data_IF_320161597666
#
_entry.id   IF_320161597666
#
_cell.length_a   1.000
_cell.length_b   1.000
_cell.length_c   1.000
_cell.angle_alpha   90.00
_cell.angle_beta   90.00
_cell.angle_gamma   90.00
#
_symmetry.space_group_name_H-M   'P 1'
#
loop_
_entity.id
_entity.type
_entity.pdbx_description
1 polymer ?
#
# COMPACT_ATOMS: atom_id res chain seq x y z
N UNK A 1 -62.50 -48.57 -2.06
CA UNK A 1 -62.10 -48.85 -0.45
C UNK A 1 -60.41 -48.03 -0.92
N UNK A 2 -60.12 -46.97 -0.29
CA UNK A 2 -59.01 -46.38 0.14
C UNK A 2 -57.50 -47.63 0.27
N UNK A 3 -56.19 -47.30 -0.31
CA UNK A 3 -55.28 -46.55 0.46
C UNK A 3 -54.25 -46.38 -0.34
N UNK A 4 -53.77 -44.84 -1.00
CA UNK A 4 -52.49 -44.94 -1.38
C UNK A 4 -51.30 -44.60 -0.39
N UNK A 5 -50.31 -45.23 -0.67
CA UNK A 5 -49.09 -45.00 -0.46
C UNK A 5 -48.08 -44.18 -1.82
N UNK A 6 -47.16 -43.62 -1.19
CA UNK A 6 -46.72 -42.30 -2.08
C UNK A 6 -45.28 -42.87 -1.73
N UNK A 7 -44.73 -42.72 -2.72
CA UNK A 7 -43.06 -41.60 -2.80
C UNK A 7 -42.36 -41.59 -4.03
N UNK A 8 -42.52 -41.02 -4.92
CA UNK A 8 -41.69 -40.24 -5.86
C UNK A 8 -40.32 -40.04 -5.74
N UNK A 9 -39.87 -39.91 -6.71
CA UNK A 9 -38.24 -39.27 -6.99
C UNK A 9 -37.58 -39.54 -7.95
N UNK A 10 -37.70 -38.50 -8.89
CA UNK A 10 -36.36 -38.10 -10.29
C UNK A 10 -35.78 -37.36 -10.29
N UNK A 11 -34.86 -37.90 -10.47
CA UNK A 11 -33.03 -37.70 -10.03
C UNK A 11 -32.68 -37.86 -11.60
N UNK A 12 -32.06 -36.59 -12.28
CA UNK A 12 -31.75 -36.42 -13.14
C UNK A 12 -30.13 -35.78 -13.01
N UNK A 13 -29.78 -37.09 -13.61
CA UNK A 13 -28.15 -37.09 -13.39
C UNK A 13 -27.27 -35.82 -13.93
N UNK A 14 -27.27 -34.70 -14.32
CA UNK A 14 -26.63 -33.81 -14.99
C UNK A 14 -25.05 -34.16 -15.14
N UNK A 15 -24.63 -33.52 -16.07
CA UNK A 15 -23.77 -34.22 -16.64
C UNK A 15 -22.18 -33.30 -16.05
N UNK A 16 -20.83 -33.54 -15.99
CA UNK A 16 -20.04 -33.54 -15.27
C UNK A 16 -19.70 -32.01 -16.01
N UNK A 17 -19.65 -30.62 -15.87
CA UNK A 17 -18.89 -29.20 -15.51
C UNK A 17 -17.50 -29.70 -14.63
N UNK A 18 -16.70 -29.44 -15.35
CA UNK A 18 -15.09 -29.93 -15.14
C UNK A 18 -15.00 -28.30 -15.44
N UNK A 19 -15.88 -27.66 -14.14
CA UNK A 19 -15.33 -26.10 -13.72
C UNK A 19 -14.02 -26.63 -13.40
N UNK A 20 -12.59 -25.96 -13.53
CA UNK A 20 -11.20 -25.98 -13.67
C UNK A 20 -11.59 -24.70 -12.70
N UNK A 21 -11.03 -25.53 -11.20
CA UNK A 21 -10.72 -24.10 -10.45
C UNK A 21 -9.61 -23.69 -10.94
N UNK A 22 -9.50 -22.75 -11.16
CA UNK A 22 -8.34 -21.94 -11.70
C UNK A 22 -8.29 -21.11 -10.03
N UNK A 23 -7.64 -21.29 -9.49
CA UNK A 23 -7.02 -20.83 -8.35
C UNK A 23 -6.65 -19.16 -8.47
N UNK A 24 -7.55 -18.66 -8.85
CA UNK A 24 -7.67 -16.92 -9.42
C UNK A 24 -7.96 -16.33 -7.89
N UNK A 25 -6.47 -16.85 -6.77
CA UNK A 25 -6.80 -15.79 -5.38
C UNK A 25 -6.55 -14.09 -6.18
N UNK A 26 -7.59 -13.26 -5.44
CA UNK A 26 -7.48 -11.93 -6.14
C UNK A 26 -5.75 -10.97 -6.06
N UNK A 27 -5.36 -10.54 -6.98
CA UNK A 27 -4.19 -9.67 -6.90
C UNK A 27 -4.88 -8.80 -5.91
N UNK A 28 -3.16 -8.16 -4.95
CA UNK A 28 -3.84 -7.22 -4.09
C UNK A 28 -3.70 -5.51 -5.01
N UNK A 29 -4.64 -4.56 -4.60
CA UNK A 29 -4.39 -3.54 -5.47
C UNK A 29 -3.56 -2.52 -4.76
N UNK A 30 -2.87 -1.71 -5.21
CA UNK A 30 -1.94 -0.84 -5.36
C UNK A 30 -2.21 -0.15 -4.10
N UNK A 31 -3.59 0.29 -3.62
CA UNK A 31 -3.69 0.64 -2.73
C UNK A 31 -3.54 -0.04 -1.24
N UNK A 32 -3.85 -1.84 -1.76
CA UNK A 32 -3.64 -2.56 -0.24
C UNK A 32 -2.01 -2.68 -0.40
N UNK A 33 -1.68 -2.61 -0.90
CA UNK A 33 -0.06 -2.71 -1.31
C UNK A 33 0.80 -1.83 -0.44
N UNK A 34 0.68 -0.55 -0.93
CA UNK A 34 0.98 0.75 0.26
C UNK A 34 0.61 0.79 1.12
N UNK A 35 -0.48 -0.19 1.65
CA UNK A 35 -0.61 0.00 3.47
C UNK A 35 0.35 -0.49 4.41
N UNK A 36 0.80 0.15 5.03
CA UNK A 36 1.74 0.18 6.57
C UNK A 36 3.13 1.18 6.58
N UNK A 37 4.01 0.86 7.53
CA UNK A 37 4.66 1.56 7.64
C UNK A 37 6.06 1.40 6.71
N UNK A 38 6.69 2.40 6.16
CA UNK A 38 7.97 2.44 5.15
C UNK A 38 8.97 3.35 5.84
N UNK A 39 10.31 3.15 5.73
CA UNK A 39 11.25 3.74 6.32
C UNK A 39 12.01 4.14 5.00
N UNK A 40 13.05 5.41 5.06
CA UNK A 40 13.33 5.87 4.20
C UNK A 40 14.35 5.32 3.53
N UNK A 41 15.42 4.97 2.29
CA UNK A 41 16.12 3.86 2.19
C UNK A 41 17.28 5.34 1.52
N UNK A 42 16.64 5.84 0.33
CA UNK A 42 17.43 7.05 -0.19
C UNK A 42 16.64 8.00 -0.41
N UNK A 43 17.06 8.83 -0.66
CA UNK A 43 16.33 10.33 -1.49
C UNK A 43 17.38 11.07 -2.73
N UNK A 44 17.21 10.92 -3.93
CA UNK A 44 18.43 11.23 -5.24
C UNK A 44 19.63 10.83 -4.21
N UNK A 45 20.00 10.08 -3.96
CA UNK A 45 21.43 9.34 -3.55
C UNK A 45 21.54 9.64 -2.35
N UNK A 46 21.14 10.51 -1.75
CA UNK A 46 21.07 11.14 -0.06
C UNK A 46 20.51 10.26 0.15
N UNK A 47 21.62 9.46 1.70
CA UNK A 47 20.91 8.36 2.36
C UNK A 47 22.13 8.60 3.53
N UNK A 48 21.69 9.12 4.87
CA UNK A 48 22.52 9.62 6.08
C UNK A 48 21.11 8.65 6.69
N UNK A 49 22.00 8.03 7.83
CA UNK A 49 21.65 6.56 8.90
C UNK A 49 20.32 7.54 9.78
N UNK A 50 20.68 8.66 10.06
CA UNK A 50 19.24 9.93 10.44
C UNK A 50 18.10 9.75 9.77
N UNK A 51 18.39 10.22 8.62
CA UNK A 51 17.12 10.45 7.43
C UNK A 51 16.63 9.14 7.16
N UNK A 52 17.86 7.33 7.33
CA UNK A 52 16.40 6.55 6.85
C UNK A 52 15.56 6.51 8.36
N UNK A 53 15.91 6.58 8.83
CA UNK A 53 14.88 6.42 10.12
C UNK A 53 13.42 7.70 10.43
N UNK A 54 13.54 8.12 9.05
CA UNK A 54 12.24 9.12 9.29
C UNK A 54 11.36 7.84 7.98
N UNK A 55 10.07 8.30 8.29
CA UNK A 55 9.33 7.08 7.78
C UNK A 55 7.61 7.50 7.36
N UNK A 56 6.61 7.08 6.29
CA UNK A 56 5.65 7.06 5.98
C UNK A 56 4.68 6.39 6.66
N UNK A 57 4.02 5.97 6.98
CA UNK A 57 2.93 4.82 7.37
C UNK A 57 1.40 4.99 6.74
N UNK A 58 1.20 4.26 5.81
CA UNK A 58 -0.31 4.37 5.43
C UNK A 58 -1.12 3.72 6.44
N UNK A 59 -2.24 4.10 6.76
CA UNK A 59 -2.56 3.71 8.07
C UNK A 59 -3.54 3.07 7.22
N UNK A 60 -4.70 3.83 6.40
CA UNK A 60 -5.85 3.22 5.82
C UNK A 60 -5.51 4.07 4.52
N UNK A 61 -6.91 3.86 3.47
CA UNK A 61 -7.09 4.64 2.51
C UNK A 61 -7.05 6.00 2.16
N UNK A 62 -7.48 6.71 3.01
CA UNK A 62 -7.10 8.21 3.29
C UNK A 62 -6.23 8.99 4.37
N UNK A 63 -5.15 7.97 5.11
CA UNK A 63 -4.76 8.65 6.40
C UNK A 63 -3.56 7.96 6.62
N UNK A 64 -1.96 8.93 6.51
CA UNK A 64 -0.90 8.48 6.53
C UNK A 64 -0.40 9.66 7.59
N UNK A 65 0.61 8.46 8.61
CA UNK A 65 1.46 9.49 9.65
C UNK A 65 2.73 9.16 9.50
N UNK A 66 3.75 10.35 9.38
CA UNK A 66 4.83 10.78 8.97
C UNK A 66 5.84 11.64 9.68
N UNK A 67 7.16 10.89 10.12
CA UNK A 67 7.80 11.66 10.71
C UNK A 67 9.11 11.51 10.00
N UNK A 68 9.59 12.95 10.32
CA UNK A 68 11.06 13.18 8.96
C UNK A 68 12.99 13.52 10.39
N UNK A 69 13.37 13.11 9.98
CA UNK A 69 14.82 12.90 10.75
C UNK A 69 15.56 13.56 10.46
N UNK A 70 16.07 14.62 10.85
CA UNK A 70 18.01 14.74 10.84
C UNK A 70 18.60 14.94 11.70
N UNK A 71 19.43 14.99 11.42
CA UNK A 71 20.52 15.73 12.71
C UNK A 71 20.82 17.14 13.08
N UNK A 72 20.45 17.05 14.41
CA UNK A 72 20.93 18.92 15.20
C UNK A 72 22.08 19.34 14.41
N UNK A 73 22.35 20.69 15.34
CA UNK A 73 23.36 20.64 15.78
C UNK A 73 24.82 20.20 16.62
N UNK A 74 24.16 19.48 17.30
CA UNK A 74 25.36 18.22 18.55
C UNK A 74 25.52 17.12 17.50
N UNK A 75 24.71 16.23 16.14
CA UNK A 75 24.87 15.32 15.73
C UNK A 75 24.06 14.27 16.20
N UNK A 76 22.89 14.71 17.00
CA UNK A 76 21.84 13.70 17.73
C UNK A 76 20.61 13.67 16.46
N UNK A 77 20.16 12.68 15.90
CA UNK A 77 19.21 11.94 15.27
C UNK A 77 17.88 12.85 15.59
N UNK A 78 17.12 13.68 15.06
CA UNK A 78 15.85 14.28 15.82
C UNK A 78 15.22 14.72 14.80
N UNK A 79 13.70 14.05 15.58
CA UNK A 79 12.56 14.30 14.59
C UNK A 79 12.49 16.03 14.48
N UNK A 80 12.49 16.44 13.21
CA UNK A 80 12.39 17.92 12.85
C UNK A 80 10.71 18.31 13.17
N UNK A 81 9.42 17.67 12.74
CA UNK A 81 8.50 18.30 12.72
C UNK A 81 7.82 17.46 13.95
N UNK A 82 8.13 16.67 14.46
CA UNK A 82 7.48 15.48 15.38
C UNK A 82 6.97 14.60 14.03
N UNK A 83 5.75 13.60 14.77
CA UNK A 83 4.90 12.99 13.46
C UNK A 83 3.96 14.02 13.69
N UNK A 84 3.39 13.52 12.18
CA UNK A 84 2.19 14.72 11.35
C UNK A 84 1.41 13.70 10.94
N UNK A 85 0.17 13.44 10.79
CA UNK A 85 -0.97 13.41 9.86
C UNK A 85 -1.23 13.89 8.80
N UNK A 86 -1.26 13.43 7.55
CA UNK A 86 -1.31 13.46 6.63
C UNK A 86 -2.54 12.76 5.49
N UNK A 87 -3.40 13.65 5.44
CA UNK A 87 -4.50 13.03 4.03
C UNK A 87 -4.37 12.48 2.78
N UNK A 88 -4.51 11.90 2.25
CA UNK A 88 -4.20 11.72 0.58
C UNK A 88 -5.44 10.77 -0.19
N UNK A 89 -5.16 10.77 -1.38
CA UNK A 89 -6.03 9.73 -1.57
C UNK A 89 -4.99 9.40 -3.40
N UNK A 90 -5.17 8.01 -3.28
CA UNK A 90 -4.67 7.51 -4.55
C UNK A 90 -5.89 7.80 -5.82
N UNK A 91 -5.01 8.19 -6.93
CA UNK A 91 -5.15 8.40 -8.20
C UNK A 91 -5.22 7.40 -8.89
N UNK A 92 -6.22 7.45 -10.43
CA UNK A 92 -6.25 6.35 -11.21
C UNK A 92 -4.99 6.25 -12.12
N UNK A 93 -4.23 6.86 -12.29
CA UNK A 93 -2.95 7.58 -12.97
C UNK A 93 -0.98 6.59 -11.99
N UNK A 94 -1.90 6.38 -10.62
CA UNK A 94 -1.10 5.72 -9.18
C UNK A 94 -0.21 6.89 -8.62
N UNK A 95 -0.67 8.12 -8.73
CA UNK A 95 -0.23 9.10 -7.83
C UNK A 95 -1.06 9.18 -6.47
N UNK A 96 -0.31 9.40 -5.25
CA UNK A 96 -0.70 9.56 -4.23
C UNK A 96 -0.67 10.80 -4.06
N UNK A 97 -1.67 12.25 -3.84
CA UNK A 97 -2.27 12.95 -3.88
C UNK A 97 -2.09 13.30 -2.00
N UNK A 98 -1.19 13.99 -1.71
CA UNK A 98 -1.92 14.61 -0.47
C UNK A 98 -2.75 15.85 -0.04
N UNK A 99 -3.23 15.99 0.74
CA UNK A 99 -4.15 17.33 1.08
C UNK A 99 -2.89 18.60 1.53
N UNK A 100 -2.02 18.53 2.10
CA UNK A 100 -1.00 19.76 1.83
C UNK A 100 -0.64 20.23 0.37
N UNK A 101 -1.11 19.57 -0.70
CA UNK A 101 -0.40 19.80 -2.25
C UNK A 101 0.64 19.58 -3.10
N UNK A 102 1.14 18.05 -1.94
CA UNK A 102 2.22 17.34 -2.38
C UNK A 102 1.79 16.29 -3.04
N UNK A 103 2.31 16.11 -4.28
CA UNK A 103 2.04 14.45 -5.09
C UNK A 103 2.85 13.68 -5.62
N UNK A 104 2.97 12.52 -5.57
CA UNK A 104 3.99 11.42 -5.53
C UNK A 104 3.44 10.40 -6.31
N UNK A 105 4.14 10.38 -7.65
CA UNK A 105 3.48 9.68 -8.91
C UNK A 105 4.33 8.05 -8.31
N UNK A 106 3.66 7.11 -7.88
CA UNK A 106 4.51 5.97 -7.98
C UNK A 106 5.17 5.25 -9.21
N UNK A 107 6.21 5.11 -9.23
CA UNK A 107 7.52 4.24 -10.11
C UNK A 107 6.91 2.72 -10.20
N UNK A 108 7.15 2.06 -8.72
CA UNK A 108 7.14 0.69 -8.14
C UNK A 108 6.45 0.43 -6.91
N UNK A 109 5.80 -0.49 -6.45
CA UNK A 109 5.43 -0.99 -5.12
C UNK A 109 5.74 -2.71 -5.35
N UNK A 110 6.46 -3.17 -4.02
CA UNK A 110 6.45 -4.44 -3.73
C UNK A 110 5.70 -4.54 -2.36
N UNK A 111 6.44 -5.54 -2.02
CA UNK A 111 5.56 -5.99 -0.49
C UNK A 111 7.07 -5.77 0.73
N UNK A 112 8.36 -5.19 -0.02
CA UNK A 112 9.75 -4.39 0.67
C UNK A 112 9.65 -3.67 0.22
N UNK A 113 9.58 -3.04 -0.86
CA UNK A 113 10.23 -1.72 -1.33
C UNK A 113 8.60 -0.93 -2.18
N UNK A 114 9.08 0.42 -1.86
CA UNK A 114 7.78 1.18 -2.48
C UNK A 114 8.85 2.51 -3.09
N UNK A 115 8.44 2.62 -4.67
CA UNK A 115 9.90 3.78 -5.29
C UNK A 115 8.71 5.13 -5.38
N UNK A 116 8.77 6.40 -5.52
CA UNK A 116 7.95 6.81 -6.33
C UNK A 116 9.29 8.54 -6.31
N UNK A 117 8.21 9.35 -6.96
CA UNK A 117 7.99 10.72 -7.40
C UNK A 117 7.94 11.84 -6.87
N UNK A 118 8.61 12.69 -6.37
CA UNK A 118 7.50 13.98 -6.26
C UNK A 118 7.86 14.68 -7.21
N UNK A 119 6.58 15.57 -7.38
CA UNK A 119 6.36 16.61 -8.98
C UNK A 119 6.36 18.11 -8.01
N UNK A 120 6.88 18.14 -7.05
CA UNK A 120 7.27 18.94 -6.62
C UNK A 120 8.94 19.83 -6.17
N UNK A 121 9.38 18.88 -6.80
CA UNK A 121 11.01 18.94 -6.50
C UNK A 121 11.18 18.20 -7.88
N UNK A 122 11.84 18.70 -8.80
CA UNK A 122 12.90 18.52 -10.25
C UNK A 122 13.47 17.94 -10.09
N UNK A 123 12.91 16.22 -10.03
CA UNK A 123 13.62 14.84 -10.22
C UNK A 123 14.18 13.46 -9.65
N UNK A 124 13.63 14.25 -8.28
CA UNK A 124 13.69 13.58 -6.73
C UNK A 124 12.81 12.03 -6.88
N UNK A 125 13.58 11.14 -7.06
CA UNK A 125 13.08 9.80 -6.71
C UNK A 125 13.27 9.15 -4.86
N UNK A 126 12.63 9.15 -4.47
CA UNK A 126 12.21 8.60 -3.03
C UNK A 126 11.75 7.36 -3.09
N UNK A 127 13.19 6.36 -2.40
CA UNK A 127 12.89 5.03 -1.92
C UNK A 127 12.68 4.50 -0.54
N UNK A 128 11.54 3.55 -0.53
CA UNK A 128 11.01 3.38 0.50
C UNK A 128 11.38 2.03 1.05
N UNK A 129 11.42 1.47 2.22
CA UNK A 129 11.75 -0.05 2.64
C UNK A 129 10.58 -0.45 3.71
N UNK A 130 9.86 -1.38 3.44
CA UNK A 130 8.95 -1.83 4.61
C UNK A 130 9.37 -2.08 5.73
N UNK A 131 8.83 -1.97 6.89
CA UNK A 131 9.31 -2.60 8.48
C UNK A 131 9.18 -3.63 8.34
N UNK A 132 9.57 -4.38 8.39
CA UNK A 132 9.34 -6.12 8.83
C UNK A 132 8.11 -6.32 10.35
#
# INVERSE_FOLDING_TARGET
MKVCRIFNTLFLVITFLSCSKGDDTPQPTIQEKIIGKWYIESYVGYSDECFKQSYINFVNDKQAVSEWKNYDSNNNCVSYYGESLAFYSLTANEDIVFDGGDTWHIITVSDTQLKVTSQMENDGTLIFVKSN
#
